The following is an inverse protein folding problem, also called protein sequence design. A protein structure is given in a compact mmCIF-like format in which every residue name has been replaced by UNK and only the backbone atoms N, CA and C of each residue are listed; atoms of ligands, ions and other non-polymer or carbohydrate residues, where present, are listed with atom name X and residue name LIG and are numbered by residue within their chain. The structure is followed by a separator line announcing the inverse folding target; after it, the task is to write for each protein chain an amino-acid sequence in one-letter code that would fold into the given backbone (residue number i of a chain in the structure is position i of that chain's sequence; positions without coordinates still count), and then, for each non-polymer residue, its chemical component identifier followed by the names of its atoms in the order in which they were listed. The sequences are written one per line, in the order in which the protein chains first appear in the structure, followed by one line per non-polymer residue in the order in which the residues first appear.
data_IF_433199134739
#
_entry.id   IF_433199134739
#
_cell.length_a   1.000
_cell.length_b   1.000
_cell.length_c   1.000
_cell.angle_alpha   90.00
_cell.angle_beta   90.00
_cell.angle_gamma   90.00
#
_symmetry.space_group_name_H-M   'P 1'
#
loop_
_entity.id
_entity.type
_entity.pdbx_description
1 polymer ?
#
# COMPACT_ATOMS: atom_id res chain seq x y z
N UNK A 1 -9.40 29.72 4.45
CA UNK A 1 -9.82 27.95 5.01
C UNK A 1 -8.73 27.49 4.70
N UNK A 2 -7.97 27.59 5.37
CA UNK A 2 -6.44 26.57 5.83
C UNK A 2 -6.72 25.06 6.19
N UNK A 3 -7.88 25.26 7.01
CA UNK A 3 -8.22 24.28 7.93
C UNK A 3 -8.73 22.64 7.27
N UNK A 4 -9.06 22.85 5.67
CA UNK A 4 -9.74 22.26 4.94
C UNK A 4 -8.02 21.40 4.25
N UNK A 5 -7.75 22.11 4.35
CA UNK A 5 -6.40 21.72 2.90
C UNK A 5 -5.40 21.08 4.39
N UNK A 6 -5.53 21.26 5.40
CA UNK A 6 -4.67 20.74 6.38
C UNK A 6 -5.20 19.08 6.76
N UNK A 7 -6.70 19.37 6.62
CA UNK A 7 -7.31 17.96 7.07
C UNK A 7 -7.07 16.81 6.21
N UNK A 8 -7.33 16.94 4.96
CA UNK A 8 -6.95 16.54 3.85
C UNK A 8 -6.13 15.73 3.64
N UNK A 9 -4.71 16.67 4.06
CA UNK A 9 -3.42 16.42 4.45
C UNK A 9 -3.27 14.97 5.22
N UNK A 10 -3.92 15.52 6.51
CA UNK A 10 -3.85 14.54 7.75
C UNK A 10 -4.40 13.35 6.74
N UNK A 11 -5.59 13.24 6.98
CA UNK A 11 -6.44 12.06 5.69
C UNK A 11 -5.24 11.02 5.04
N UNK A 12 -4.48 12.31 3.96
CA UNK A 12 -3.61 11.20 2.92
C UNK A 12 -2.61 10.57 3.80
N UNK A 13 -2.37 11.39 4.46
CA UNK A 13 -0.77 10.91 5.02
C UNK A 13 -1.20 9.35 5.93
N UNK A 14 -1.87 9.69 6.38
CA UNK A 14 -2.98 8.33 7.55
C UNK A 14 -2.95 7.11 6.22
N UNK A 15 -3.43 7.42 5.19
CA UNK A 15 -4.46 6.98 4.47
C UNK A 15 -2.72 5.95 3.54
N UNK A 16 -1.71 6.68 2.96
CA UNK A 16 -0.60 6.30 3.14
C UNK A 16 -0.10 5.14 3.79
N UNK A 17 0.40 5.31 5.15
CA UNK A 17 0.63 5.09 6.12
C UNK A 17 0.31 3.50 6.10
N UNK A 18 -1.14 3.48 5.88
CA UNK A 18 -2.11 2.45 5.98
C UNK A 18 -2.07 1.39 5.04
N UNK A 19 -1.31 2.04 3.77
CA UNK A 19 -1.24 1.22 2.62
C UNK A 19 0.23 0.81 2.43
N UNK A 20 0.89 1.16 3.09
CA UNK A 20 2.55 0.71 3.33
C UNK A 20 2.54 -0.14 4.45
N UNK A 21 1.57 0.03 5.27
CA UNK A 21 1.66 -1.37 6.35
C UNK A 21 1.24 -2.68 5.69
N UNK A 22 -0.06 -2.46 5.03
CA UNK A 22 -0.06 -3.58 4.07
C UNK A 22 0.82 -4.13 2.84
N UNK A 23 1.56 -3.20 2.49
CA UNK A 23 2.34 -3.41 1.11
C UNK A 23 3.65 -3.82 2.04
N UNK A 24 4.17 -3.80 3.09
CA UNK A 24 4.94 -4.35 3.82
C UNK A 24 4.61 -6.06 4.58
N UNK A 25 3.55 -5.64 5.16
CA UNK A 25 3.21 -7.51 5.38
C UNK A 25 3.28 -8.33 3.79
N UNK A 26 3.02 -7.92 2.98
CA UNK A 26 2.50 -8.54 1.79
C UNK A 26 3.36 -8.78 1.43
N UNK A 27 4.70 -7.71 0.91
CA UNK A 27 5.84 -8.00 1.14
C UNK A 27 6.61 -8.98 1.91
N UNK A 28 6.49 -9.15 2.76
CA UNK A 28 7.01 -9.96 3.80
C UNK A 28 6.72 -11.71 3.42
N UNK A 29 5.73 -11.60 3.04
CA UNK A 29 4.92 -12.85 2.87
C UNK A 29 6.02 -13.29 1.27
N UNK A 30 5.31 -12.27 0.08
CA UNK A 30 6.56 -13.21 -0.84
C UNK A 30 7.95 -13.01 -1.17
N UNK A 31 8.34 -12.63 -0.08
CA UNK A 31 10.05 -12.79 -0.17
C UNK A 31 10.63 -14.08 1.11
N UNK A 32 9.36 -14.34 1.50
CA UNK A 32 9.28 -15.69 2.37
C UNK A 32 9.54 -17.02 1.48
N UNK A 33 10.79 -17.63 0.84
CA UNK A 33 10.60 -18.80 0.12
C UNK A 33 9.86 -20.26 0.47
N UNK A 34 10.05 -19.66 1.48
CA UNK A 34 9.00 -21.05 2.67
C UNK A 34 7.61 -21.28 2.33
N UNK A 35 7.28 -19.55 1.75
CA UNK A 35 5.90 -19.46 2.24
C UNK A 35 5.59 -19.71 0.57
N UNK A 36 6.58 -18.93 -0.17
CA UNK A 36 5.98 -19.13 -1.73
C UNK A 36 6.39 -20.57 -2.15
N UNK A 37 6.96 -21.42 -1.62
CA UNK A 37 7.16 -22.90 -2.26
C UNK A 37 5.58 -23.81 -1.63
N UNK A 38 5.21 -23.42 -0.54
CA UNK A 38 4.83 -24.09 0.32
C UNK A 38 3.45 -23.74 0.25
N UNK A 39 2.97 -22.63 -0.51
CA UNK A 39 1.47 -22.38 0.21
C UNK A 39 0.61 -22.28 -1.29
N UNK A 40 -0.45 -22.83 -1.62
CA UNK A 40 -1.26 -22.85 -3.20
C UNK A 40 -1.16 -21.96 -3.94
N UNK A 41 -0.75 -22.31 -5.18
CA UNK A 41 -0.34 -20.91 -6.10
C UNK A 41 -1.38 -19.81 -6.30
N UNK A 42 -2.88 -20.12 -6.23
CA UNK A 42 -3.32 -19.06 -6.19
C UNK A 42 -3.38 -18.46 -5.44
N UNK A 43 -2.85 -18.32 -3.58
CA UNK A 43 -2.74 -17.68 -2.72
C UNK A 43 -1.60 -16.82 -3.01
N UNK A 44 -0.38 -17.35 -3.36
CA UNK A 44 0.83 -16.39 -3.75
C UNK A 44 0.05 -15.47 -4.96
N UNK A 45 -0.25 -16.28 -6.30
CA UNK A 45 -0.83 -15.11 -7.09
C UNK A 45 -1.91 -14.07 -6.50
N UNK A 46 -2.96 -14.19 -5.80
CA UNK A 46 -3.50 -13.28 -4.79
C UNK A 46 -2.60 -12.52 -4.46
N UNK A 47 -1.65 -12.73 -3.20
CA UNK A 47 -0.76 -11.95 -2.76
C UNK A 47 0.32 -11.12 -3.64
N UNK A 48 0.28 -11.75 -4.93
CA UNK A 48 0.89 -10.63 -5.75
C UNK A 48 0.42 -9.75 -6.60
N UNK A 49 -0.67 -9.37 -6.96
CA UNK A 49 -2.08 -9.23 -7.20
C UNK A 49 -2.28 -7.70 -6.29
N UNK A 50 -2.40 -8.14 -4.92
CA UNK A 50 -2.51 -7.30 -3.59
C UNK A 50 -1.51 -6.50 -3.92
N UNK A 51 -0.23 -7.19 -3.84
CA UNK A 51 1.03 -6.06 -4.07
C UNK A 51 1.33 -4.83 -4.78
N UNK A 52 0.74 -5.34 -6.07
CA UNK A 52 0.62 -4.35 -7.30
C UNK A 52 -0.39 -3.55 -7.21
N UNK A 53 -1.69 -4.02 -6.78
CA UNK A 53 -2.96 -2.73 -6.18
C UNK A 53 -2.48 -1.84 -5.37
N UNK A 54 -1.88 -2.35 -4.18
CA UNK A 54 -1.41 -1.53 -3.07
C UNK A 54 -0.33 -0.63 -3.73
N UNK A 55 0.54 -0.76 -4.63
CA UNK A 55 1.49 -0.31 -5.06
C UNK A 55 0.94 0.91 -5.83
N UNK A 56 0.34 0.39 -6.84
CA UNK A 56 -0.25 1.27 -7.45
C UNK A 56 -1.42 2.33 -6.73
N UNK A 57 -2.30 1.99 -5.80
CA UNK A 57 -2.71 2.53 -4.52
C UNK A 57 -1.84 4.28 -3.90
N UNK A 58 -0.62 3.36 -3.29
CA UNK A 58 0.30 4.13 -2.87
C UNK A 58 0.62 5.11 -4.16
N UNK A 59 1.14 4.81 -4.66
CA UNK A 59 1.97 5.75 -5.79
C UNK A 59 1.05 6.80 -6.00
N UNK A 60 -0.65 6.30 -6.39
CA UNK A 60 -1.43 7.77 -6.48
C UNK A 60 -1.82 8.55 -5.52
N UNK A 61 -1.44 8.21 -4.19
CA UNK A 61 -2.19 8.79 -3.07
C UNK A 61 -0.59 9.62 -2.65
N UNK A 62 0.45 9.19 -2.76
CA UNK A 62 1.16 10.32 -3.00
C UNK A 62 1.91 11.35 -3.56
N UNK A 63 1.26 11.13 -5.10
CA UNK A 63 0.92 12.34 -6.01
C UNK A 63 -0.03 13.07 -5.59
N UNK A 64 -1.02 12.76 -5.06
CA UNK A 64 -1.96 13.75 -4.68
C UNK A 64 -1.70 14.51 -3.35
N UNK A 65 -1.14 13.73 -2.47
CA UNK A 65 -0.30 14.54 -1.23
C UNK A 65 0.68 15.63 -1.49
N UNK A 66 1.39 15.07 -2.18
CA UNK A 66 2.83 15.74 -3.33
C UNK A 66 2.13 17.39 -3.76
N UNK A 67 0.77 17.11 -4.70
CA UNK A 67 0.27 18.32 -5.22
C UNK A 67 -0.56 18.80 -4.28
N UNK A 68 -0.41 18.79 -2.90
CA UNK A 68 -0.80 19.73 -2.15
C UNK A 68 0.20 20.48 -1.02
N UNK A 69 0.89 20.16 -1.11
CA UNK A 69 2.62 21.36 -0.60
C UNK A 69 2.32 22.67 -1.55
#
# INVERSE_FOLDING_TARGET
ATGDKAAERERLDKEIARLEGELRTVEAKLSNASFVERAPAAVVEEHRKRKADFSEQLSQLRQARAAMD
#
